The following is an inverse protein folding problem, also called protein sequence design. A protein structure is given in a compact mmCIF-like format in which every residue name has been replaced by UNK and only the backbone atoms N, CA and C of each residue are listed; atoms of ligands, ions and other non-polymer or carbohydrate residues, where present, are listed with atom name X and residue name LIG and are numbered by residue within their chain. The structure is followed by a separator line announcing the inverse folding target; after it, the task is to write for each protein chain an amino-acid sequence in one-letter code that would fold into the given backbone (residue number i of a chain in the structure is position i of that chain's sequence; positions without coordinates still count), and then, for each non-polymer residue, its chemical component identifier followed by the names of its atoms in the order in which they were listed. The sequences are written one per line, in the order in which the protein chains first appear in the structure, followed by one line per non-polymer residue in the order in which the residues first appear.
data_IF_442704862793
#
_entry.id   IF_442704862793
#
_cell.length_a   1.000
_cell.length_b   1.000
_cell.length_c   1.000
_cell.angle_alpha   90.00
_cell.angle_beta   90.00
_cell.angle_gamma   90.00
#
_symmetry.space_group_name_H-M   'P 1'
#
loop_
_entity.id
_entity.type
_entity.pdbx_description
1 polymer ?
#
# COMPACT_ATOMS: atom_id res chain seq x y z
N UNK A 1 -16.27 -20.30 -71.35
CA UNK A 1 -16.74 -19.10 -71.72
C UNK A 1 -16.94 -17.90 -70.75
N UNK A 2 -15.98 -16.86 -70.21
CA UNK A 2 -16.95 -15.85 -69.43
C UNK A 2 -16.97 -15.98 -68.24
N UNK A 3 -16.32 -16.11 -66.93
CA UNK A 3 -16.94 -15.98 -65.29
C UNK A 3 -16.09 -14.41 -65.50
N UNK A 4 -17.21 -13.70 -64.85
CA UNK A 4 -17.38 -12.51 -64.37
C UNK A 4 -16.74 -12.12 -62.81
N UNK A 5 -16.04 -10.97 -62.56
CA UNK A 5 -14.65 -10.70 -61.90
C UNK A 5 -15.64 -10.04 -60.54
N UNK A 6 -14.75 -10.22 -59.49
CA UNK A 6 -14.64 -9.31 -58.22
C UNK A 6 -13.80 -9.68 -57.15
N UNK A 7 -12.29 -9.91 -57.12
CA UNK A 7 -11.77 -10.26 -56.48
C UNK A 7 -10.83 -9.15 -55.68
N UNK A 8 -10.44 -9.07 -54.20
CA UNK A 8 -10.50 -8.25 -53.05
C UNK A 8 -8.58 -7.51 -53.40
N UNK A 9 -8.34 -6.74 -53.80
CA UNK A 9 -6.98 -6.25 -53.78
C UNK A 9 -6.76 -5.66 -51.93
N UNK A 10 -5.52 -6.38 -51.01
CA UNK A 10 -3.88 -5.83 -51.76
C UNK A 10 -2.99 -5.95 -50.37
N UNK A 11 -2.00 -6.96 -50.31
CA UNK A 11 -1.00 -6.92 -50.35
C UNK A 11 -0.05 -6.02 -48.90
N UNK A 12 0.74 -6.35 -48.69
CA UNK A 12 1.84 -6.25 -47.79
C UNK A 12 2.55 -5.48 -48.45
N UNK A 13 3.95 -4.43 -47.63
CA UNK A 13 5.03 -4.93 -48.30
C UNK A 13 6.25 -4.52 -46.60
N UNK A 14 7.00 -5.61 -47.13
CA UNK A 14 8.42 -5.39 -46.08
C UNK A 14 9.22 -4.02 -46.96
N UNK A 15 10.31 -3.22 -46.25
CA UNK A 15 11.40 -2.68 -46.66
C UNK A 15 12.21 -2.65 -45.11
N UNK A 16 13.01 -3.77 -45.27
CA UNK A 16 14.48 -3.27 -44.51
C UNK A 16 15.23 -1.78 -44.98
N UNK A 17 16.23 -1.60 -44.00
CA UNK A 17 17.55 -0.72 -43.67
C UNK A 17 18.35 -1.28 -42.61
N UNK A 18 19.66 -1.09 -43.22
CA UNK A 18 21.11 -2.00 -42.31
C UNK A 18 21.59 -1.13 -41.28
N UNK A 19 22.00 -2.00 -39.97
CA UNK A 19 23.37 -1.80 -39.02
C UNK A 19 23.78 -0.49 -39.38
N UNK A 20 24.41 -0.40 -38.11
CA UNK A 20 26.05 0.18 -37.74
C UNK A 20 26.65 1.45 -37.18
N UNK A 21 26.66 1.89 -36.30
CA UNK A 21 27.65 2.20 -35.51
C UNK A 21 27.75 2.13 -34.15
N UNK A 22 28.97 1.39 -33.91
CA UNK A 22 29.44 0.93 -32.05
C UNK A 22 29.46 2.78 -31.60
N UNK A 23 29.48 2.86 -30.44
CA UNK A 23 30.37 3.11 -29.24
C UNK A 23 29.77 4.25 -28.04
N UNK A 24 29.88 3.66 -26.85
CA UNK A 24 29.71 3.95 -25.72
C UNK A 24 29.13 5.26 -24.88
N UNK A 25 28.44 4.84 -23.86
CA UNK A 25 28.88 5.01 -22.49
C UNK A 25 27.87 4.28 -21.12
N UNK A 26 28.65 2.97 -20.68
CA UNK A 26 27.67 2.65 -19.36
C UNK A 26 28.74 3.48 -18.56
N UNK A 27 27.92 3.60 -17.15
CA UNK A 27 28.32 2.74 -15.64
C UNK A 27 27.68 2.63 -15.26
N UNK A 28 26.74 1.24 -14.95
CA UNK A 28 26.14 0.58 -13.88
C UNK A 28 27.95 0.37 -13.21
N UNK A 29 28.29 1.22 -12.14
CA UNK A 29 28.91 0.82 -11.36
C UNK A 29 28.36 0.04 -10.40
N UNK A 30 29.82 -1.64 -10.30
CA UNK A 30 29.42 -2.72 -9.37
C UNK A 30 29.04 -1.84 -7.82
N UNK A 31 27.50 -2.52 -7.53
CA UNK A 31 27.55 -2.61 -5.99
C UNK A 31 27.92 -3.42 -5.54
N UNK A 32 29.29 -3.37 -4.18
CA UNK A 32 29.60 -4.77 -4.00
C UNK A 32 28.67 -5.77 -2.93
N UNK A 33 29.36 -6.97 -3.12
CA UNK A 33 28.79 -7.97 -2.59
C UNK A 33 29.49 -7.92 -1.34
N UNK A 34 28.85 -7.65 -0.49
CA UNK A 34 29.22 -8.03 1.03
C UNK A 34 28.18 -8.07 1.79
N UNK A 35 28.27 -8.37 3.10
CA UNK A 35 27.62 -8.95 4.04
C UNK A 35 26.17 -9.93 4.29
N UNK A 36 26.32 -11.07 4.10
CA UNK A 36 25.80 -11.97 5.28
C UNK A 36 26.18 -12.33 6.81
N UNK A 37 25.85 -12.00 7.40
CA UNK A 37 26.30 -12.49 8.87
C UNK A 37 26.30 -11.34 9.93
N UNK A 38 24.83 -10.98 10.26
CA UNK A 38 24.71 -10.19 11.69
C UNK A 38 23.59 -10.15 11.94
N UNK A 39 22.98 -11.10 13.23
CA UNK A 39 22.51 -11.41 14.34
C UNK A 39 21.22 -10.40 14.12
N UNK A 40 20.24 -10.51 14.30
CA UNK A 40 19.14 -9.68 14.06
C UNK A 40 18.71 -8.49 14.92
N UNK A 41 18.88 -7.79 14.45
CA UNK A 41 19.27 -6.10 15.11
C UNK A 41 17.51 -5.83 14.89
N UNK A 42 17.36 -5.49 16.27
CA UNK A 42 16.20 -4.54 16.56
C UNK A 42 15.64 -3.32 15.66
N UNK A 43 14.97 -3.53 15.43
CA UNK A 43 14.30 -1.63 14.85
C UNK A 43 14.78 -0.66 15.67
N UNK A 44 15.40 0.63 15.30
CA UNK A 44 15.33 1.76 16.40
C UNK A 44 14.09 2.66 16.30
N UNK A 45 13.84 2.72 17.44
CA UNK A 45 12.42 3.08 18.02
C UNK A 45 12.43 4.28 18.63
N UNK A 46 12.32 5.97 18.03
CA UNK A 46 12.20 7.14 18.51
C UNK A 46 11.26 7.75 18.80
N UNK A 47 10.59 8.12 20.09
CA UNK A 47 9.95 8.52 20.35
C UNK A 47 10.11 10.56 20.45
N UNK A 48 9.06 11.06 19.87
CA UNK A 48 9.15 12.59 20.33
C UNK A 48 9.41 12.81 22.11
N UNK A 49 10.44 13.39 22.08
CA UNK A 49 10.55 13.88 23.52
C UNK A 49 10.36 15.54 23.12
N UNK A 50 9.82 16.13 24.14
CA UNK A 50 9.81 17.28 24.57
C UNK A 50 10.15 18.53 23.80
N UNK A 51 10.11 19.54 22.73
CA UNK A 51 10.39 20.29 22.72
C UNK A 51 9.76 21.41 23.29
N UNK A 52 10.28 22.34 24.12
CA UNK A 52 9.50 23.09 24.76
C UNK A 52 8.39 24.16 23.74
N UNK A 53 7.08 23.68 24.59
CA UNK A 53 5.67 24.54 23.83
C UNK A 53 6.13 25.78 23.59
N UNK A 54 5.67 26.62 22.86
CA UNK A 54 4.94 27.75 23.25
C UNK A 54 3.40 27.98 22.80
N UNK A 55 2.50 27.59 23.92
CA UNK A 55 1.42 28.33 23.55
C UNK A 55 0.47 27.97 22.74
N UNK A 56 0.45 26.86 22.52
CA UNK A 56 -1.15 26.15 21.71
C UNK A 56 -1.75 25.51 23.16
N UNK A 57 -3.48 25.73 23.26
CA UNK A 57 -3.59 24.99 23.77
C UNK A 57 -4.27 23.44 23.88
N UNK A 58 -3.43 22.69 24.68
CA UNK A 58 -3.53 20.87 24.55
C UNK A 58 -4.90 20.69 25.04
N UNK A 59 -5.34 19.90 23.72
CA UNK A 59 -6.26 19.07 23.99
C UNK A 59 -6.01 17.97 24.20
N UNK A 60 -5.91 17.66 25.22
CA UNK A 60 -5.41 16.03 25.78
C UNK A 60 -7.26 15.03 25.77
N UNK A 61 -7.36 14.90 24.40
CA UNK A 61 -8.70 14.39 24.07
C UNK A 61 -7.75 12.58 24.34
N UNK A 62 -8.41 12.29 25.21
CA UNK A 62 -8.55 10.75 25.37
C UNK A 62 -8.88 9.94 24.03
N UNK A 63 -7.91 8.79 23.74
CA UNK A 63 -8.82 7.63 22.53
C UNK A 63 -10.11 7.98 22.96
N UNK A 64 -11.06 7.60 22.26
CA UNK A 64 -12.36 6.90 22.19
C UNK A 64 -12.30 5.65 21.85
N UNK A 65 -13.64 5.19 22.23
CA UNK A 65 -13.49 3.53 21.71
C UNK A 65 -13.54 3.17 20.34
N UNK A 66 -13.49 4.07 19.51
CA UNK A 66 -13.78 3.67 18.24
C UNK A 66 -12.25 4.17 17.49
N UNK A 67 -11.37 4.94 18.04
CA UNK A 67 -10.16 5.27 18.02
C UNK A 67 -9.56 4.42 16.68
N UNK A 68 -9.09 4.74 16.11
CA UNK A 68 -7.70 3.98 15.46
C UNK A 68 -6.15 4.47 15.92
N UNK A 69 -5.64 3.21 15.94
CA UNK A 69 -3.82 3.28 15.84
C UNK A 69 -3.56 3.14 13.89
N UNK A 70 -3.07 4.07 13.69
CA UNK A 70 -2.56 4.43 12.24
C UNK A 70 -1.30 4.04 12.14
N UNK A 71 -0.96 3.00 11.27
CA UNK A 71 0.47 2.40 10.89
C UNK A 71 0.47 2.43 9.47
N UNK A 72 2.09 3.21 9.23
CA UNK A 72 2.36 3.27 7.59
C UNK A 72 3.77 2.73 7.62
N UNK A 73 4.32 2.86 6.23
CA UNK A 73 5.56 2.35 6.21
C UNK A 73 5.81 3.15 4.84
N UNK A 74 7.15 3.93 4.44
CA UNK A 74 7.39 4.72 3.46
C UNK A 74 9.29 3.63 3.52
N UNK A 75 8.89 3.03 2.13
CA UNK A 75 10.38 2.51 1.54
C UNK A 75 10.51 3.29 0.31
N UNK A 76 11.59 4.26 0.02
CA UNK A 76 12.11 5.18 -1.32
C UNK A 76 12.38 3.99 -2.61
N UNK A 77 11.16 3.98 -3.21
CA UNK A 77 11.78 3.04 -4.56
C UNK A 77 12.45 3.78 -6.33
N UNK A 78 12.52 4.73 -5.97
CA UNK A 78 12.92 6.17 -6.75
C UNK A 78 11.94 5.89 -7.72
N UNK A 79 12.32 6.80 -9.11
CA UNK A 79 11.05 7.29 -9.69
C UNK A 79 10.73 5.77 -10.76
N UNK A 80 9.23 5.72 -10.52
CA UNK A 80 8.64 4.56 -11.27
C UNK A 80 7.34 4.42 -11.87
N UNK A 81 7.00 3.91 -12.33
CA UNK A 81 5.92 3.71 -13.08
C UNK A 81 4.69 3.41 -12.67
N UNK A 82 3.62 3.89 -12.49
CA UNK A 82 2.66 3.26 -11.60
C UNK A 82 0.82 3.65 -12.62
N UNK A 83 0.23 2.55 -12.75
CA UNK A 83 -0.77 2.43 -13.83
C UNK A 83 -0.38 2.11 -15.62
N UNK A 84 -1.59 2.34 -16.17
CA UNK A 84 -1.92 2.91 -17.68
C UNK A 84 -1.12 3.58 -17.67
N UNK A 85 0.12 3.81 -18.62
CA UNK A 85 0.27 5.29 -19.22
C UNK A 85 1.88 5.73 -18.95
N UNK A 86 1.70 6.65 -19.15
CA UNK A 86 3.34 7.50 -17.99
C UNK A 86 3.20 8.57 -17.35
N UNK A 87 2.79 7.88 -15.94
CA UNK A 87 2.55 8.41 -14.72
C UNK A 87 3.65 7.58 -13.92
N UNK A 88 4.46 8.55 -14.00
CA UNK A 88 5.67 8.40 -12.46
C UNK A 88 5.55 8.69 -11.26
N UNK A 89 5.75 8.15 -10.43
CA UNK A 89 5.86 8.15 -9.31
C UNK A 89 7.31 8.98 -8.77
N UNK A 90 7.73 9.75 -8.00
CA UNK A 90 8.74 10.12 -6.91
C UNK A 90 8.77 10.50 -5.56
N UNK A 91 10.22 10.56 -4.83
CA UNK A 91 9.85 10.56 -3.35
C UNK A 91 9.15 11.87 -3.35
N UNK A 92 9.46 12.86 -4.31
CA UNK A 92 8.40 14.58 -4.24
C UNK A 92 7.11 14.28 -4.17
N UNK A 93 6.70 13.48 -5.24
CA UNK A 93 4.92 13.18 -5.16
C UNK A 93 4.76 12.80 -3.74
N UNK A 94 5.31 11.65 -2.75
CA UNK A 94 5.08 11.27 -1.87
C UNK A 94 5.27 12.53 -0.52
N UNK A 95 6.38 13.23 -0.80
CA UNK A 95 6.40 13.75 0.50
C UNK A 95 5.28 15.12 0.60
N UNK A 96 5.06 15.34 -1.01
CA UNK A 96 3.90 16.76 -1.24
C UNK A 96 2.69 15.88 -0.46
N UNK A 97 1.94 14.34 -0.59
CA UNK A 97 1.51 13.71 0.13
C UNK A 97 1.39 13.67 1.42
N UNK A 98 2.45 13.62 2.31
CA UNK A 98 2.80 13.48 3.29
C UNK A 98 2.01 14.71 3.91
N UNK A 99 2.11 16.07 3.68
CA UNK A 99 1.91 17.13 4.32
C UNK A 99 0.38 16.74 4.65
N UNK A 100 -0.42 15.88 4.26
CA UNK A 100 -1.62 15.72 4.82
C UNK A 100 -1.94 14.70 6.35
N UNK A 101 -0.63 14.47 6.53
CA UNK A 101 -0.84 13.87 7.79
C UNK A 101 -0.20 14.92 8.90
N UNK A 102 0.24 16.05 8.54
CA UNK A 102 0.40 16.83 9.41
C UNK A 102 -1.23 16.87 10.47
N UNK A 103 -2.18 16.91 9.75
CA UNK A 103 -3.64 17.22 10.30
C UNK A 103 -4.50 16.26 11.09
N UNK A 104 -3.68 14.83 10.81
CA UNK A 104 -4.14 13.63 11.02
C UNK A 104 -3.66 13.85 12.90
N UNK A 105 -5.08 13.89 13.25
CA UNK A 105 -4.79 13.35 15.31
C UNK A 105 -4.61 12.37 15.60
N UNK A 106 -5.06 10.92 15.03
CA UNK A 106 -4.90 9.70 15.69
C UNK A 106 -3.48 9.24 16.26
N UNK A 107 -3.68 9.00 16.91
CA UNK A 107 -1.93 7.83 17.16
C UNK A 107 -1.08 7.51 16.04
N UNK A 108 -0.21 7.58 15.20
CA UNK A 108 0.58 7.01 14.36
C UNK A 108 1.94 6.83 14.50
N UNK A 109 2.38 5.12 14.25
CA UNK A 109 3.63 4.50 13.90
C UNK A 109 3.95 4.03 13.11
N UNK A 110 4.98 5.45 12.06
CA UNK A 110 5.16 5.50 10.89
C UNK A 110 6.65 4.93 10.45
N UNK A 111 6.86 3.49 9.70
CA UNK A 111 8.42 3.35 9.91
C UNK A 111 9.11 4.09 7.96
N UNK A 112 10.01 4.28 9.04
CA UNK A 112 10.42 4.84 7.52
C UNK A 112 11.87 4.11 7.14
N UNK A 113 12.51 3.74 5.83
CA UNK A 113 13.84 3.18 5.59
C UNK A 113 14.81 4.34 5.59
N UNK A 114 14.40 5.43 5.02
CA UNK A 114 15.30 6.92 5.17
C UNK A 114 15.47 7.75 6.07
N UNK A 115 16.36 8.50 6.49
CA UNK A 115 16.63 9.33 7.70
C UNK A 115 16.18 10.22 7.46
N UNK A 116 16.21 10.85 6.11
CA UNK A 116 16.24 12.61 5.65
C UNK A 116 14.10 12.18 5.70
N UNK A 117 13.54 11.15 5.26
CA UNK A 117 12.21 10.82 4.94
C UNK A 117 11.60 10.79 6.31
N UNK A 118 12.31 10.03 7.64
CA UNK A 118 11.64 10.08 8.55
C UNK A 118 11.84 11.64 9.20
N UNK A 119 12.99 12.15 9.42
CA UNK A 119 13.26 13.92 10.04
C UNK A 119 11.76 14.42 9.30
N UNK A 120 12.11 14.24 7.49
CA UNK A 120 11.02 15.39 7.27
C UNK A 120 9.59 14.85 7.51
N UNK A 121 9.08 14.17 8.18
CA UNK A 121 7.96 13.47 8.47
C UNK A 121 7.78 13.44 9.76
N UNK A 122 9.01 13.84 10.76
CA UNK A 122 8.78 14.13 11.97
C UNK A 122 8.34 15.70 12.32
N UNK A 123 8.86 16.66 11.12
CA UNK A 123 8.76 18.09 11.07
C UNK A 123 7.37 18.21 10.84
N UNK A 124 6.99 17.23 9.72
CA UNK A 124 5.61 17.37 9.30
C UNK A 124 4.40 17.82 10.66
N UNK A 125 4.71 16.63 11.48
CA UNK A 125 4.18 16.07 13.44
C UNK A 125 4.44 16.75 13.82
N UNK A 126 5.45 17.73 13.92
CA UNK A 126 5.81 18.39 15.15
C UNK A 126 5.05 19.20 15.98
N UNK A 127 3.70 19.75 15.49
CA UNK A 127 2.43 20.21 16.39
C UNK A 127 1.66 19.61 16.71
N UNK A 128 1.94 18.21 16.57
CA UNK A 128 0.95 17.33 17.16
C UNK A 128 1.53 16.98 18.82
N UNK A 129 0.65 16.02 19.95
CA UNK A 129 1.38 15.95 21.12
C UNK A 129 2.40 14.40 20.45
N UNK A 130 3.68 14.92 21.37
CA UNK A 130 4.61 13.58 21.26
C UNK A 130 4.07 12.31 21.32
N UNK A 131 2.87 12.16 21.86
CA UNK A 131 2.82 10.31 22.33
C UNK A 131 1.77 10.04 20.77
N UNK A 132 1.24 11.12 20.22
CA UNK A 132 0.68 10.67 18.76
C UNK A 132 1.62 10.18 17.80
N UNK A 133 2.97 10.54 17.66
CA UNK A 133 3.91 10.11 16.58
C UNK A 133 4.86 9.00 17.36
N UNK A 134 4.49 7.52 16.90
CA UNK A 134 5.68 6.85 16.56
C UNK A 134 6.68 6.89 15.74
N UNK A 135 8.03 7.45 15.32
CA UNK A 135 8.96 6.77 14.57
C UNK A 135 9.78 6.06 15.02
N UNK A 136 9.74 4.55 13.20
CA UNK A 136 10.62 3.42 13.28
C UNK A 136 11.62 3.51 12.49
N UNK A 137 12.71 4.23 12.44
CA UNK A 137 14.15 3.65 11.06
C UNK A 137 13.58 1.88 11.06
N UNK A 138 13.67 1.65 9.75
CA UNK A 138 13.49 0.08 9.65
C UNK A 138 15.12 -0.18 8.50
N UNK A 139 15.29 -1.08 8.05
CA UNK A 139 16.18 -1.73 6.78
C UNK A 139 15.42 -2.31 6.63
N UNK A 140 15.32 -2.82 4.86
CA UNK A 140 14.62 -3.95 4.34
C UNK A 140 15.10 -4.99 5.17
N UNK A 141 15.98 -5.32 5.33
CA UNK A 141 16.56 -6.78 6.21
C UNK A 141 15.95 -7.26 7.11
N UNK A 142 15.18 -6.15 7.83
CA UNK A 142 14.38 -6.32 8.88
C UNK A 142 12.75 -6.90 8.28
N UNK A 143 12.51 -6.72 7.65
CA UNK A 143 11.24 -6.45 6.80
C UNK A 143 11.15 -8.38 6.19
N UNK A 144 10.54 -9.12 6.52
CA UNK A 144 10.37 -10.21 5.97
C UNK A 144 10.04 -10.86 4.51
N UNK A 145 9.14 -9.77 3.92
CA UNK A 145 8.57 -9.63 2.87
C UNK A 145 9.57 -9.41 1.53
N UNK A 146 10.71 -8.96 2.07
CA UNK A 146 12.02 -8.31 1.42
C UNK A 146 13.24 -9.39 1.27
N UNK A 147 12.62 -10.65 2.35
CA UNK A 147 13.65 -11.77 2.34
C UNK A 147 13.20 -12.71 1.06
N UNK A 148 12.41 -12.41 0.38
CA UNK A 148 11.72 -13.43 -0.73
C UNK A 148 11.78 -12.08 -2.05
N UNK A 149 13.03 -11.79 -2.23
CA UNK A 149 13.20 -10.37 -3.20
C UNK A 149 14.18 -11.12 -3.82
N UNK A 150 14.95 -12.06 -4.11
CA UNK A 150 15.89 -12.81 -5.12
C UNK A 150 14.74 -13.59 -6.12
N UNK A 151 13.94 -14.20 -5.12
CA UNK A 151 12.67 -15.21 -5.66
C UNK A 151 11.98 -14.85 -6.55
N UNK A 152 11.40 -13.21 -6.05
CA UNK A 152 10.47 -12.58 -6.84
C UNK A 152 10.87 -12.12 -8.31
N UNK A 153 12.64 -11.65 -7.91
CA UNK A 153 12.89 -10.80 -9.04
C UNK A 153 13.26 -11.85 -10.52
N UNK A 154 13.65 -13.55 -9.46
CA UNK A 154 13.64 -14.80 -10.62
C UNK A 154 12.41 -14.93 -11.33
N UNK A 155 11.11 -14.43 -10.94
CA UNK A 155 10.15 -15.27 -10.74
C UNK A 155 9.39 -13.75 -12.32
N UNK A 156 9.74 -12.41 -11.77
CA UNK A 156 9.48 -11.49 -12.52
C UNK A 156 10.14 -11.78 -14.21
N UNK A 157 11.74 -12.32 -14.17
CA UNK A 157 12.33 -12.42 -15.39
C UNK A 157 12.28 -13.16 -16.00
N UNK A 158 11.59 -14.18 -15.62
CA UNK A 158 10.38 -15.12 -16.50
C UNK A 158 10.22 -14.65 -17.64
N UNK A 159 9.95 -14.76 -19.20
CA UNK A 159 9.48 -14.61 -20.68
C UNK A 159 7.93 -14.63 -20.30
N UNK A 160 7.34 -15.44 -19.87
CA UNK A 160 5.95 -15.77 -19.91
C UNK A 160 5.36 -15.32 -18.91
N UNK A 161 6.09 -14.59 -17.85
CA UNK A 161 5.39 -14.18 -16.67
C UNK A 161 4.65 -12.91 -16.64
N UNK A 162 3.46 -12.23 -16.23
CA UNK A 162 2.62 -11.04 -16.88
C UNK A 162 3.32 -10.01 -16.76
N UNK A 163 3.30 -9.25 -17.31
CA UNK A 163 4.13 -7.73 -17.17
C UNK A 163 3.19 -6.25 -16.88
N UNK A 164 3.12 -6.06 -15.36
CA UNK A 164 2.04 -5.01 -15.28
C UNK A 164 2.99 -4.45 -14.60
N UNK A 165 2.80 -2.84 -14.82
CA UNK A 165 4.04 -1.89 -14.21
C UNK A 165 3.10 -1.28 -13.16
N UNK A 166 3.33 -1.29 -12.13
CA UNK A 166 4.80 -1.77 -11.42
C UNK A 166 4.68 -3.37 -10.89
N UNK A 167 3.35 -3.93 -10.72
CA UNK A 167 2.79 -5.17 -9.69
C UNK A 167 3.88 -6.43 -9.95
N UNK A 168 3.79 -6.58 -11.34
CA UNK A 168 4.97 -8.07 -11.64
C UNK A 168 6.30 -7.75 -12.60
N UNK A 169 6.74 -6.61 -12.13
CA UNK A 169 7.94 -5.88 -13.19
C UNK A 169 8.77 -5.85 -12.20
N UNK A 170 8.89 -4.97 -11.03
CA UNK A 170 9.40 -4.19 -10.12
C UNK A 170 9.07 -5.16 -8.71
N UNK A 171 10.44 -6.21 -8.59
CA UNK A 171 10.67 -7.17 -7.51
C UNK A 171 10.06 -6.00 -6.09
N UNK A 172 11.11 -4.50 -6.17
CA UNK A 172 11.37 -3.80 -5.16
C UNK A 172 10.22 -2.87 -4.15
N UNK A 173 8.77 -3.20 -5.44
CA UNK A 173 7.54 -2.69 -5.76
C UNK A 173 6.69 -3.30 -4.78
N UNK A 174 6.93 -4.98 -5.33
CA UNK A 174 6.48 -6.15 -4.84
C UNK A 174 6.32 -6.56 -3.05
N UNK A 175 7.74 -6.08 -3.16
CA UNK A 175 8.06 -6.42 -1.55
C UNK A 175 7.98 -5.63 -0.69
N UNK A 176 7.49 -4.03 -1.11
CA UNK A 176 7.38 -2.89 -0.23
C UNK A 176 5.64 -3.24 -0.07
N UNK A 177 4.78 -3.36 -1.35
CA UNK A 177 3.25 -3.69 -0.71
C UNK A 177 3.73 -4.46 0.68
N UNK A 178 4.10 -5.94 -0.30
CA UNK A 178 3.62 -7.24 1.21
C UNK A 178 4.43 -6.39 2.74
N UNK A 179 5.67 -5.88 2.53
CA UNK A 179 6.00 -5.42 3.96
C UNK A 179 5.40 -4.52 5.04
N UNK A 180 4.02 -3.71 4.27
CA UNK A 180 2.95 -3.75 4.98
C UNK A 180 2.53 -4.87 6.41
N UNK A 181 2.47 -6.12 5.84
CA UNK A 181 1.74 -6.63 6.80
C UNK A 181 2.99 -6.93 8.08
N UNK A 182 4.65 -6.73 7.53
CA UNK A 182 5.20 -6.62 8.76
C UNK A 182 5.57 -5.23 9.60
N UNK A 183 5.06 -3.86 9.03
CA UNK A 183 5.09 -3.23 9.41
C UNK A 183 3.50 -3.17 11.02
N UNK A 184 2.60 -3.40 10.15
CA UNK A 184 1.38 -4.31 11.31
C UNK A 184 1.56 -5.28 12.49
N UNK A 185 2.47 -6.12 12.30
CA UNK A 185 3.07 -7.11 13.01
C UNK A 185 4.36 -6.61 14.20
N UNK A 186 4.93 -5.69 13.36
CA UNK A 186 5.86 -5.20 14.30
C UNK A 186 5.27 -3.92 15.23
N UNK A 187 4.41 -3.34 14.91
CA UNK A 187 3.50 -2.19 15.88
C UNK A 187 2.58 -3.16 16.74
N UNK A 188 2.52 -3.98 17.00
CA UNK A 188 1.45 -4.72 17.66
C UNK A 188 2.21 -5.38 18.53
N UNK A 189 3.81 -6.41 18.08
CA UNK A 189 4.69 -6.70 18.66
C UNK A 189 5.43 -6.11 19.64
N UNK A 190 5.48 -4.51 19.79
CA UNK A 190 6.29 -3.72 20.05
C UNK A 190 5.56 -2.65 21.10
N UNK A 191 4.19 -3.51 21.12
CA UNK A 191 3.31 -2.59 21.64
C UNK A 191 2.89 -1.35 21.77
N UNK A 192 2.92 -0.83 20.46
CA UNK A 192 2.55 0.59 19.88
C UNK A 192 1.15 0.63 19.31
N UNK A 193 0.19 -0.17 19.51
CA UNK A 193 -1.00 -0.57 19.29
C UNK A 193 -1.96 0.18 20.59
N UNK A 194 -2.22 1.35 20.98
CA UNK A 194 -3.03 1.57 21.91
C UNK A 194 -4.31 1.25 22.18
N UNK A 195 -5.37 1.05 21.13
CA UNK A 195 -6.90 0.58 20.85
C UNK A 195 -6.94 -0.09 20.62
N UNK A 196 -8.40 -0.42 20.69
CA UNK A 196 -8.54 -1.60 19.65
C UNK A 196 -8.48 -1.95 18.33
N UNK A 197 -8.74 -1.18 17.79
CA UNK A 197 -8.72 -0.61 16.21
C UNK A 197 -7.37 -0.22 15.98
N UNK A 198 -7.08 -1.03 14.56
CA UNK A 198 -5.96 -0.27 13.96
C UNK A 198 -5.89 -0.09 12.65
N UNK A 199 -5.26 0.40 11.78
CA UNK A 199 -5.52 1.15 10.58
C UNK A 199 -3.88 0.50 9.81
N UNK A 200 -3.82 0.29 8.82
CA UNK A 200 -2.97 0.34 7.77
C UNK A 200 -3.41 1.34 7.00
N UNK A 201 -2.47 2.69 6.38
CA UNK A 201 -2.82 3.68 5.56
C UNK A 201 -1.36 3.82 4.91
N UNK A 202 -1.91 3.62 3.57
CA UNK A 202 -0.60 4.26 2.61
C UNK A 202 -0.57 5.50 2.97
N UNK A 203 0.92 6.63 2.17
CA UNK A 203 0.74 7.74 2.94
C UNK A 203 0.11 8.49 1.72
N UNK A 204 -0.13 8.28 0.30
CA UNK A 204 -1.08 8.90 -0.28
C UNK A 204 -1.95 8.57 -0.47
N UNK A 205 -2.78 7.76 0.36
CA UNK A 205 -4.52 7.38 0.31
C UNK A 205 -5.06 9.32 0.87
N UNK A 206 -4.58 9.62 1.40
CA UNK A 206 -5.71 11.11 1.99
C UNK A 206 -5.01 12.03 1.07
N UNK A 207 -4.29 11.81 -0.24
CA UNK A 207 -3.73 13.26 -0.93
C UNK A 207 -4.63 14.05 -1.22
N UNK A 208 -6.12 13.76 -1.23
CA UNK A 208 -7.20 14.88 -1.98
C UNK A 208 -7.44 15.48 -0.99
N UNK A 209 -7.20 15.48 0.14
CA UNK A 209 -7.25 15.93 1.49
C UNK A 209 -6.62 17.75 1.41
N UNK A 210 -5.51 17.69 0.32
CA UNK A 210 -4.28 18.96 0.15
C UNK A 210 -5.17 20.12 -0.91
N UNK A 211 -6.79 19.48 -1.47
CA UNK A 211 -7.52 20.22 -1.57
C UNK A 211 -8.74 20.24 -1.21
N UNK A 212 -8.91 19.95 -0.33
CA UNK A 212 -10.37 19.51 0.29
C UNK A 212 -9.97 20.75 1.45
N UNK A 213 -9.19 20.05 2.34
CA UNK A 213 -8.59 21.08 3.35
C UNK A 213 -7.69 22.62 3.60
N UNK A 214 -8.28 23.50 2.91
CA UNK A 214 -7.62 24.71 2.64
C UNK A 214 -7.80 25.34 3.81
N UNK A 215 -7.88 25.00 5.19
CA UNK A 215 -8.11 25.48 6.35
C UNK A 215 -6.66 24.85 7.16
N UNK A 216 -6.37 24.07 6.69
CA UNK A 216 -5.41 23.27 7.84
C UNK A 216 -5.88 22.82 8.32
N UNK A 217 -7.35 22.24 8.76
CA UNK A 217 -8.05 21.99 9.79
C UNK A 217 -7.45 19.91 10.51
N UNK A 218 -7.27 20.60 11.21
CA UNK A 218 -7.29 18.98 12.05
C UNK A 218 -8.32 17.65 11.98
N UNK A 219 -7.97 16.50 11.78
CA UNK A 219 -9.07 15.88 11.65
C UNK A 219 -8.56 14.47 12.04
N UNK A 220 -9.51 13.44 12.72
CA UNK A 220 -9.14 11.80 12.76
C UNK A 220 -9.84 11.36 12.42
N UNK A 221 -9.25 10.16 12.39
CA UNK A 221 -10.38 8.41 11.91
C UNK A 221 -10.95 7.59 12.73
N UNK A 222 -11.77 7.32 12.79
CA UNK A 222 -12.30 6.31 13.54
C UNK A 222 -13.33 4.79 12.81
N UNK A 223 -13.46 4.23 13.09
CA UNK A 223 -13.85 2.93 12.52
C UNK A 223 -14.90 3.59 12.14
N UNK A 224 -15.52 2.62 10.60
CA UNK A 224 -16.79 3.15 10.38
C UNK A 224 -18.13 2.71 11.15
N UNK A 225 -18.99 3.60 10.26
CA UNK A 225 -20.67 3.28 11.14
C UNK A 225 -20.84 2.00 10.82
N UNK A 226 -21.43 1.50 11.95
CA UNK A 226 -22.06 -0.04 11.77
C UNK A 226 -21.00 -1.30 11.53
N UNK A 227 -19.60 -0.42 11.83
CA UNK A 227 -18.39 -1.14 11.38
C UNK A 227 -18.20 -2.94 12.29
N UNK A 228 -18.28 -3.89 11.32
CA UNK A 228 -18.03 -5.56 12.03
C UNK A 228 -16.98 -5.78 12.49
N UNK A 229 -16.61 -5.68 13.51
CA UNK A 229 -15.41 -5.75 14.50
C UNK A 229 -14.88 -6.87 13.68
N UNK A 230 -15.55 -8.05 13.31
CA UNK A 230 -15.10 -9.43 13.10
C UNK A 230 -14.27 -9.55 11.87
N UNK A 231 -14.53 -8.79 11.19
CA UNK A 231 -14.12 -8.59 9.53
C UNK A 231 -12.83 -7.39 9.33
N UNK A 232 -12.28 -7.54 8.17
CA UNK A 232 -11.38 -6.69 8.37
C UNK A 232 -12.17 -5.41 6.67
N UNK A 233 -11.68 -4.13 6.96
CA UNK A 233 -12.48 -3.41 6.18
C UNK A 233 -11.45 -2.76 4.96
N UNK A 234 -12.14 -3.15 3.91
CA UNK A 234 -10.97 -2.08 2.58
C UNK A 234 -12.11 -1.73 1.68
N UNK A 235 -11.75 -0.49 0.85
CA UNK A 235 -12.44 -0.59 0.15
C UNK A 235 -12.46 -1.43 -1.18
N UNK A 236 -13.85 -1.07 -1.81
CA UNK A 236 -14.27 -1.69 -2.73
C UNK A 236 -13.55 -1.04 -4.47
N UNK A 237 -12.70 -2.09 -5.21
CA UNK A 237 -12.15 -1.87 -6.36
C UNK A 237 -13.29 -1.94 -7.46
N UNK A 238 -13.53 -3.41 -7.51
CA UNK A 238 -14.10 -4.11 -8.36
C UNK A 238 -15.37 -5.04 -7.55
N UNK A 239 -16.37 -5.78 -8.13
CA UNK A 239 -17.49 -6.63 -7.32
C UNK A 239 -16.89 -7.89 -7.10
N UNK A 240 -16.56 -8.86 -6.13
CA UNK A 240 -15.85 -9.77 -6.05
C UNK A 240 -16.81 -10.96 -7.01
N UNK A 241 -17.92 -10.68 -6.78
CA UNK A 241 -19.14 -11.84 -7.53
C UNK A 241 -18.74 -12.16 -9.16
N UNK A 242 -17.78 -11.06 -9.61
CA UNK A 242 -17.44 -11.60 -10.96
C UNK A 242 -16.09 -12.19 -10.89
N UNK A 243 -15.02 -12.32 -9.50
CA UNK A 243 -13.88 -12.90 -9.56
C UNK A 243 -14.15 -14.09 -8.53
N UNK A 244 -14.65 -14.47 -8.40
CA UNK A 244 -15.39 -16.11 -7.28
C UNK A 244 -15.13 -16.97 -7.41
N UNK A 245 -14.68 -17.08 -8.99
CA UNK A 245 -14.29 -18.10 -9.62
C UNK A 245 -12.98 -18.33 -9.53
N UNK A 246 -12.56 -16.96 -9.82
CA UNK A 246 -10.84 -16.61 -10.55
C UNK A 246 -9.84 -17.72 -8.98
N UNK A 247 -8.86 -18.23 -10.23
CA UNK A 247 -7.47 -19.17 -9.66
C UNK A 247 -6.79 -17.85 -9.11
N UNK A 248 -6.00 -18.05 -7.80
CA UNK A 248 -4.67 -17.39 -7.43
C UNK A 248 -3.79 -16.86 -8.60
N UNK A 249 -3.65 -18.04 -9.43
CA UNK A 249 -3.33 -17.49 -10.85
C UNK A 249 -3.70 -16.13 -12.16
N UNK A 250 -5.18 -16.80 -11.94
CA UNK A 250 -5.86 -15.75 -12.81
C UNK A 250 -5.85 -13.90 -12.19
N UNK A 251 -5.63 -14.24 -10.94
CA UNK A 251 -5.17 -12.39 -9.72
C UNK A 251 -4.61 -11.69 -10.72
N UNK A 252 -2.99 -13.03 -10.84
CA UNK A 252 -2.31 -12.65 -11.14
C UNK A 252 -1.80 -12.00 -12.61
N UNK A 253 -2.13 -13.05 -13.11
CA UNK A 253 -1.80 -13.50 -14.99
C UNK A 253 -3.08 -12.06 -15.56
N UNK A 254 -4.01 -11.84 -15.03
CA UNK A 254 -4.79 -10.87 -15.46
C UNK A 254 -5.07 -9.33 -15.21
N UNK A 255 -4.21 -9.13 -13.38
CA UNK A 255 -3.96 -8.38 -12.45
C UNK A 255 -5.43 -7.89 -12.20
N UNK A 256 -6.33 -8.98 -11.75
CA UNK A 256 -7.49 -8.80 -11.23
C UNK A 256 -7.42 -8.13 -9.60
N UNK A 257 -8.14 -6.97 -9.42
CA UNK A 257 -8.19 -6.54 -8.04
C UNK A 257 -9.44 -6.13 -7.42
N UNK A 258 -10.00 -6.65 -6.30
CA UNK A 258 -11.46 -6.22 -5.95
C UNK A 258 -11.39 -5.56 -4.88
N UNK A 259 -10.36 -5.70 -4.22
CA UNK A 259 -10.25 -4.58 -2.87
C UNK A 259 -8.72 -3.59 -2.78
N UNK A 260 -8.84 -2.85 -2.75
CA UNK A 260 -7.82 -1.50 -2.51
C UNK A 260 -6.72 -1.60 -1.45
N UNK A 261 -5.29 -2.12 -1.60
CA UNK A 261 -4.24 -1.81 -0.71
C UNK A 261 -3.74 -0.59 0.27
N UNK A 262 -4.87 0.42 -0.11
CA UNK A 262 -4.72 1.75 0.31
C UNK A 262 -5.16 1.51 1.72
N UNK A 263 -5.71 1.25 2.58
CA UNK A 263 -6.50 1.26 3.54
C UNK A 263 -6.72 -0.03 4.13
N UNK A 264 -6.74 -0.54 5.24
CA UNK A 264 -7.04 -1.69 5.93
C UNK A 264 -7.41 -1.40 7.15
N UNK A 265 -9.04 -1.82 7.55
CA UNK A 265 -9.21 -1.67 9.19
C UNK A 265 -9.70 -2.55 9.89
N UNK A 266 -9.11 -3.04 11.17
CA UNK A 266 -10.00 -4.20 11.81
C UNK A 266 -9.40 -4.19 12.87
N UNK A 267 -10.14 -4.71 14.05
CA UNK A 267 -9.92 -5.19 15.47
C UNK A 267 -8.34 -5.75 15.65
N UNK A 268 -7.51 -5.18 16.64
CA UNK A 268 -6.01 -5.85 16.54
C UNK A 268 -6.23 -7.36 16.85
N UNK A 269 -6.92 -8.38 17.06
CA UNK A 269 -7.28 -9.40 17.23
C UNK A 269 -7.66 -10.16 15.49
N UNK A 270 -8.38 -9.53 15.04
CA UNK A 270 -8.46 -9.66 13.50
C UNK A 270 -7.42 -9.39 12.17
N UNK A 271 -7.10 -8.39 12.98
CA UNK A 271 -5.55 -7.91 12.13
C UNK A 271 -4.30 -8.87 12.60
N UNK A 272 -4.70 -9.03 13.45
CA UNK A 272 -3.38 -10.61 13.94
C UNK A 272 -3.39 -12.04 13.14
N UNK A 273 -4.60 -11.93 12.80
CA UNK A 273 -5.23 -13.14 12.26
C UNK A 273 -4.98 -13.04 10.33
N UNK A 274 -5.50 -12.25 10.16
CA UNK A 274 -5.07 -11.57 8.94
C UNK A 274 -4.05 -11.26 8.02
N UNK A 275 -3.21 -11.20 8.90
CA UNK A 275 -1.64 -11.52 8.88
C UNK A 275 -1.01 -12.42 8.65
N UNK A 276 -1.71 -13.27 9.40
CA UNK A 276 -1.04 -15.12 9.67
C UNK A 276 -1.46 -15.69 8.49
N UNK A 277 -2.80 -15.55 8.10
CA UNK A 277 -3.39 -16.16 6.91
C UNK A 277 -2.63 -15.04 5.34
N UNK A 278 -2.65 -13.77 5.40
CA UNK A 278 -1.54 -13.36 4.35
C UNK A 278 -0.15 -13.66 4.09
N UNK A 279 0.08 -13.77 5.16
CA UNK A 279 1.83 -14.62 5.07
C UNK A 279 1.78 -15.75 4.81
N UNK A 280 1.08 -16.50 5.02
CA UNK A 280 0.85 -18.37 4.32
C UNK A 280 0.33 -18.53 3.33
N UNK A 281 -0.22 -17.40 2.53
CA UNK A 281 -1.04 -17.40 1.32
C UNK A 281 0.59 -16.75 0.41
N UNK A 282 1.11 -15.87 0.85
CA UNK A 282 2.36 -15.11 0.05
C UNK A 282 3.23 -16.81 0.05
N UNK A 283 3.47 -17.21 1.04
CA UNK A 283 4.35 -17.96 1.22
C UNK A 283 3.69 -19.28 0.40
N UNK A 284 2.81 -19.72 -0.37
CA UNK A 284 2.00 -20.69 -1.26
C UNK A 284 2.47 -20.34 -2.22
N UNK A 285 1.91 -18.96 -2.71
CA UNK A 285 2.11 -18.22 -3.90
C UNK A 285 3.55 -18.98 -4.75
N UNK A 286 4.55 -18.23 -3.30
CA UNK A 286 5.67 -18.25 -3.60
C UNK A 286 6.47 -19.73 -4.17
N UNK A 287 6.15 -20.54 -3.45
CA UNK A 287 6.02 -22.35 -3.78
C UNK A 287 5.58 -23.01 -5.11
N UNK A 288 4.28 -21.91 -5.49
CA UNK A 288 4.61 -22.13 -6.99
C UNK A 288 4.83 -21.34 -7.75
N UNK A 289 6.08 -20.61 -7.77
CA UNK A 289 6.66 -19.48 -8.66
C UNK A 289 5.55 -18.52 -9.00
N UNK A 290 4.41 -18.07 -7.92
CA UNK A 290 3.62 -16.75 -8.29
C UNK A 290 4.11 -15.73 -7.47
N UNK A 291 3.65 -14.39 -7.76
CA UNK A 291 4.09 -13.27 -6.61
C UNK A 291 3.13 -12.11 -7.85
N UNK A 292 2.73 -11.21 -6.36
CA UNK A 292 2.54 -10.09 -7.01
C UNK A 292 2.53 -8.76 -5.96
N UNK A 293 1.66 -7.82 -6.18
CA UNK A 293 1.67 -6.87 -4.94
C UNK A 293 0.12 -7.62 -3.89
N UNK A 294 0.41 -6.75 -2.82
CA UNK A 294 -1.05 -6.99 -1.92
C UNK A 294 -2.21 -7.10 -2.05
N UNK A 295 -2.62 -6.56 -3.18
CA UNK A 295 -3.97 -6.48 -3.69
C UNK A 295 -4.21 -7.50 -4.51
N UNK A 296 -3.20 -8.64 -5.24
CA UNK A 296 -3.50 -10.01 -5.74
C UNK A 296 -3.22 -10.92 -5.14
N UNK A 297 -2.56 -11.12 -3.66
CA UNK A 297 -2.90 -11.87 -2.68
C UNK A 297 -3.67 -11.51 -1.86
N UNK A 298 -4.38 -10.59 -1.96
CA UNK A 298 -5.85 -10.68 -1.43
C UNK A 298 -7.20 -11.26 -2.06
N UNK A 299 -6.70 -11.29 -3.41
CA UNK A 299 -7.74 -11.68 -4.25
C UNK A 299 -7.56 -13.14 -4.27
N UNK A 300 -6.13 -13.93 -4.29
CA UNK A 300 -5.56 -15.42 -3.88
C UNK A 300 -6.23 -15.59 -2.64
N UNK A 301 -5.86 -15.24 -1.70
CA UNK A 301 -6.60 -15.45 -0.24
C UNK A 301 -8.41 -16.09 -0.24
N UNK A 302 -9.22 -15.21 -0.81
CA UNK A 302 -10.32 -15.70 -1.48
C UNK A 302 -10.87 -16.49 -2.46
N UNK A 303 -9.33 -17.13 -3.15
CA UNK A 303 -9.77 -17.68 -4.39
C UNK A 303 -10.04 -18.81 -3.94
N UNK A 304 -10.97 -20.01 -4.80
CA UNK A 304 -11.66 -21.50 -4.06
C UNK A 304 -10.64 -22.13 -3.43
N UNK A 305 -9.44 -22.22 -4.22
CA UNK A 305 -7.73 -22.62 -3.65
C UNK A 305 -7.68 -22.31 -2.40
N UNK A 306 -7.76 -21.33 -1.84
CA UNK A 306 -7.15 -20.53 -0.77
C UNK A 306 -8.50 -20.33 0.39
N UNK A 307 -9.52 -20.11 0.19
CA UNK A 307 -10.74 -20.32 0.74
C UNK A 307 -11.08 -20.49 2.14
N UNK A 308 -10.79 -21.58 1.93
CA UNK A 308 -10.92 -22.73 2.90
C UNK A 308 -10.08 -22.12 4.38
N UNK A 309 -8.94 -21.91 4.25
CA UNK A 309 -7.95 -21.54 4.60
C UNK A 309 -8.11 -20.15 5.55
N UNK A 310 -9.43 -19.46 5.15
CA UNK A 310 -9.32 -17.83 5.37
C UNK A 310 -10.36 -18.14 6.54
N UNK A 311 -9.83 -17.52 7.86
CA UNK A 311 -10.79 -17.35 9.15
C UNK A 311 -11.19 -16.00 9.54
N UNK A 312 -10.77 -14.97 8.11
CA UNK A 312 -11.44 -13.29 8.43
C UNK A 312 -12.03 -13.26 7.55
N UNK A 313 -13.13 -12.69 7.80
CA UNK A 313 -14.28 -12.39 6.56
C UNK A 313 -13.55 -10.54 5.94
N UNK A 314 -13.71 -10.29 4.83
CA UNK A 314 -13.83 -8.80 4.58
C UNK A 314 -15.40 -8.59 4.40
N UNK A 315 -15.42 -7.07 4.72
CA UNK A 315 -16.15 -5.95 4.81
C UNK A 315 -16.12 -5.17 3.67
N UNK A 316 -16.40 -4.29 2.86
CA UNK A 316 -16.21 -3.80 1.35
C UNK A 316 -17.06 -2.41 1.51
N UNK A 317 -16.45 -1.13 1.77
CA UNK A 317 -16.66 0.26 1.65
C UNK A 317 -16.50 0.76 -0.06
N UNK A 318 -17.77 1.40 -0.16
CA UNK A 318 -17.83 1.65 -1.87
C UNK A 318 -17.95 3.09 -1.85
N UNK A 319 -17.15 3.96 -2.48
CA UNK A 319 -17.75 5.70 -2.67
C UNK A 319 -17.95 5.56 -4.38
N UNK A 320 -19.01 6.37 -4.05
CA UNK A 320 -19.53 6.87 -5.76
C UNK A 320 -18.47 8.16 -6.54
N UNK A 321 -18.50 8.49 -7.68
CA UNK A 321 -18.17 9.96 -7.73
C UNK A 321 -18.59 11.32 -7.21
N UNK A 322 -17.90 11.63 -6.40
CA UNK A 322 -17.73 12.94 -5.99
C UNK A 322 -17.82 12.96 -4.38
N UNK A 323 -18.41 11.56 -3.70
CA UNK A 323 -18.41 11.20 -2.16
C UNK A 323 -17.38 11.58 -1.66
N UNK A 324 -17.77 12.55 -0.58
CA UNK A 324 -16.22 13.43 0.42
C UNK A 324 -15.28 13.96 -1.11
N UNK A 325 -15.67 14.24 -2.15
CA UNK A 325 -14.93 15.44 -3.35
C UNK A 325 -13.65 14.30 -3.61
N UNK A 326 -14.11 12.97 -3.86
CA UNK A 326 -13.25 11.77 -4.45
C UNK A 326 -13.74 11.82 -5.83
N UNK A 327 -13.00 11.49 -7.07
CA UNK A 327 -13.62 11.65 -8.59
C UNK A 327 -12.61 10.38 -8.66
N UNK A 328 -13.21 9.59 -9.82
CA UNK A 328 -12.65 8.81 -10.83
C UNK A 328 -11.96 7.70 -10.23
N UNK A 329 -10.94 7.30 -10.66
CA UNK A 329 -10.34 6.25 -9.69
C UNK A 329 -9.94 6.45 -7.89
N UNK A 330 -10.16 7.78 -7.71
CA UNK A 330 -9.53 7.89 -6.23
C UNK A 330 -10.88 7.31 -5.16
N UNK A 331 -12.57 7.73 -5.86
CA UNK A 331 -13.06 7.44 -5.13
C UNK A 331 -13.11 6.21 -4.93
N UNK A 332 -12.66 4.72 -6.19
CA UNK A 332 -12.62 3.09 -5.41
C UNK A 332 -11.68 3.50 -4.64
N UNK A 333 -10.52 3.79 -4.77
CA UNK A 333 -9.17 3.79 -4.43
C UNK A 333 -8.78 3.78 -2.81
N UNK A 334 -9.32 5.35 -2.72
CA UNK A 334 -9.38 5.73 -1.11
C UNK A 334 -10.71 6.05 -0.59
N UNK A 335 -11.52 5.57 -0.89
CA UNK A 335 -12.92 5.49 -0.20
C UNK A 335 -12.88 5.41 1.13
N UNK A 336 -12.41 4.11 1.79
CA UNK A 336 -12.32 3.56 3.41
C UNK A 336 -11.76 4.90 4.01
N UNK A 337 -10.77 5.51 3.93
CA UNK A 337 -10.25 6.35 4.87
C UNK A 337 -11.24 7.23 5.00
N UNK A 338 -11.80 8.01 3.58
CA UNK A 338 -12.77 9.12 3.82
C UNK A 338 -13.64 8.31 4.52
N UNK A 339 -14.52 7.41 4.58
CA UNK A 339 -15.49 6.78 5.21
C UNK A 339 -15.32 6.67 6.78
N UNK A 340 -13.82 6.69 6.84
CA UNK A 340 -13.37 6.43 8.62
C UNK A 340 -13.15 7.91 9.12
N UNK A 341 -12.87 9.16 8.20
CA UNK A 341 -12.48 10.44 8.22
C UNK A 341 -14.55 10.46 8.68
N UNK A 342 -15.40 10.87 7.91
CA UNK A 342 -16.61 11.19 7.94
C UNK A 342 -17.00 10.79 9.57
N UNK A 343 -17.09 9.28 9.76
CA UNK A 343 -17.48 8.59 11.01
C UNK A 343 -16.88 9.01 12.28
N UNK A 344 -15.91 9.76 12.13
CA UNK A 344 -14.95 10.52 13.32
C UNK A 344 -15.95 12.01 13.56
N UNK A 345 -16.23 12.23 12.39
CA UNK A 345 -16.49 14.01 11.95
C UNK A 345 -18.17 13.96 12.74
N UNK A 346 -19.08 12.63 12.32
CA UNK A 346 -20.57 12.43 12.72
C UNK A 346 -20.08 12.08 14.43
N UNK A 347 -19.75 11.37 14.38
CA UNK A 347 -19.40 11.00 16.34
C UNK A 347 -18.88 12.33 17.14
N UNK A 348 -18.05 13.40 16.69
CA UNK A 348 -17.96 13.94 17.18
C UNK A 348 -18.83 15.32 17.62
N UNK A 349 -19.86 15.14 16.52
CA UNK A 349 -20.99 15.89 16.59
C UNK A 349 -22.07 15.92 17.58
N UNK A 350 -22.27 14.09 18.02
CA UNK A 350 -23.38 13.30 19.08
C UNK A 350 -22.59 13.57 20.40
#
# INVERSE_FOLDING_TARGET
MTVNHQFFRWLSPYMTVNHQFFRWWSPYRTVNHQFFSKSPVLPVVEHLHDSKSTGLQRTTERPTAYDLTVVTLYIPLGTFLKGFGKTYRTKDNYRTWMHTWAWLTNKVVAFFADSDDMEYFRKLRSAQPADRTVLIKVERSQLNAFKDYDKIRDIYSRPKYPKYQPNTVNANYSCTMNAKFDALQMTMDLGHVSTEFMAWLDIGALRNMLKLNRKNETFSLEVPQAFNDSRIGFAEVAPHSRLVNASPWDYIQKNHIWVSGSCLIGSKKVVQKFITSYKKTVQALLASNMSSTDEQVYGAMYSPQFRKDQKVGIAVYTCKDGDYGLHGSDALWFCLPYVAKEAAELRSKN
#
